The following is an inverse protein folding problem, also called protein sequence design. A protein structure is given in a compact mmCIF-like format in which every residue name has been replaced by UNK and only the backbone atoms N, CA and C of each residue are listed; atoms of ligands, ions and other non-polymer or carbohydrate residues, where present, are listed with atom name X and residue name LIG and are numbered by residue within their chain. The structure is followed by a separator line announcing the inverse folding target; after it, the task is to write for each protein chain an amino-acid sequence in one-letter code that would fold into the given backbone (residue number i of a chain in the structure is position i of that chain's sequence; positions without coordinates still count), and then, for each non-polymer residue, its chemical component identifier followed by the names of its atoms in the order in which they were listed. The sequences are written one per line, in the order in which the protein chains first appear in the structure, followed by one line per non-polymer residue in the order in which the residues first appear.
data_IF_902414714835
#
_entry.id   IF_902414714835
#
_cell.length_a   1.000
_cell.length_b   1.000
_cell.length_c   1.000
_cell.angle_alpha   90.00
_cell.angle_beta   90.00
_cell.angle_gamma   90.00
#
_symmetry.space_group_name_H-M   'P 1'
#
loop_
_entity.id
_entity.type
_entity.pdbx_description
1 polymer ?
#
# COMPACT_ATOMS: atom_id res chain seq x y z
N UNK A 1 1.35 22.33 -2.92
CA UNK A 1 2.13 20.37 -2.15
C UNK A 1 3.22 20.50 -1.87
N UNK A 2 4.46 21.58 -2.66
CA UNK A 2 6.06 21.18 -2.34
C UNK A 2 6.06 21.07 -0.65
N UNK A 3 5.41 21.60 0.25
CA UNK A 3 5.47 21.79 1.54
C UNK A 3 5.66 20.46 2.19
N UNK A 4 5.33 19.24 1.47
CA UNK A 4 5.04 18.17 2.33
C UNK A 4 6.36 17.34 1.26
N UNK A 5 6.29 17.48 0.10
CA UNK A 5 8.10 16.87 -0.32
C UNK A 5 9.44 17.56 0.89
N UNK A 6 9.21 18.65 1.22
CA UNK A 6 10.24 19.46 1.61
C UNK A 6 10.27 18.71 3.51
N UNK A 7 8.85 18.75 4.31
CA UNK A 7 9.01 18.53 5.22
C UNK A 7 9.59 16.87 5.51
N UNK A 8 9.35 15.86 4.10
CA UNK A 8 9.59 14.42 4.53
C UNK A 8 11.08 14.41 4.18
N UNK A 9 11.55 15.22 3.25
CA UNK A 9 13.64 15.74 3.29
C UNK A 9 13.60 16.16 3.93
N UNK A 10 13.42 17.25 5.14
CA UNK A 10 13.81 17.53 6.10
C UNK A 10 13.63 16.21 7.13
N UNK A 11 12.69 15.66 7.31
CA UNK A 11 12.39 14.68 8.37
C UNK A 11 13.57 13.37 8.13
N UNK A 12 13.67 12.70 7.19
CA UNK A 12 14.36 11.65 6.87
C UNK A 12 16.17 11.82 7.09
N UNK A 13 16.41 13.35 6.68
CA UNK A 13 17.90 14.14 6.71
C UNK A 13 18.37 13.97 7.96
N UNK A 14 17.07 14.88 8.77
CA UNK A 14 17.73 15.03 10.05
C UNK A 14 17.45 13.52 10.73
N UNK A 15 16.73 13.02 10.36
CA UNK A 15 16.45 11.57 11.22
C UNK A 15 17.93 10.77 11.13
N UNK A 16 18.45 10.52 9.88
CA UNK A 16 19.74 9.92 9.83
C UNK A 16 20.82 10.68 9.69
N UNK A 17 21.15 11.63 10.19
CA UNK A 17 21.83 12.73 10.02
C UNK A 17 22.31 12.19 11.84
N UNK A 18 21.23 11.87 12.35
CA UNK A 18 21.46 11.52 14.60
C UNK A 18 21.51 9.86 14.18
N UNK A 19 21.22 9.43 13.70
CA UNK A 19 21.40 7.94 13.52
C UNK A 19 22.16 7.13 13.24
N UNK A 20 23.35 6.75 13.87
CA UNK A 20 24.38 5.83 13.26
C UNK A 20 24.12 5.08 12.55
N UNK A 21 24.85 5.11 10.94
CA UNK A 21 25.18 4.03 10.44
C UNK A 21 25.57 3.03 11.37
N UNK A 22 24.73 1.46 11.18
CA UNK A 22 25.05 0.24 11.46
C UNK A 22 25.36 -0.98 10.59
N UNK A 23 26.45 -1.39 10.07
CA UNK A 23 26.79 -1.96 9.13
C UNK A 23 25.82 -3.45 9.26
N UNK A 24 26.06 -3.92 8.16
CA UNK A 24 24.82 -4.65 8.73
C UNK A 24 23.05 -4.66 8.37
N UNK A 25 22.80 -3.39 9.28
CA UNK A 25 21.42 -3.17 9.08
C UNK A 25 21.04 -2.01 8.10
N UNK A 26 20.04 -2.44 7.97
CA UNK A 26 19.06 -1.80 6.47
C UNK A 26 18.37 -0.84 7.02
N UNK A 27 18.97 0.64 6.72
CA UNK A 27 17.63 1.54 7.15
C UNK A 27 16.63 1.25 6.09
N UNK A 28 15.18 2.01 6.89
CA UNK A 28 14.06 1.83 6.04
C UNK A 28 13.36 3.18 6.51
N UNK A 29 12.31 4.05 5.62
CA UNK A 29 11.20 4.62 5.97
C UNK A 29 9.87 3.89 5.21
N UNK A 30 8.79 3.51 6.19
CA UNK A 30 7.93 3.14 6.08
C UNK A 30 6.52 4.53 5.89
N UNK A 31 5.56 4.79 5.46
CA UNK A 31 4.72 5.40 5.00
C UNK A 31 2.79 4.86 4.82
N UNK A 32 2.62 5.19 5.57
CA UNK A 32 1.35 4.71 6.10
C UNK A 32 0.27 5.99 6.02
N UNK A 33 -0.72 5.86 4.82
CA UNK A 33 -1.61 7.33 4.94
C UNK A 33 -2.57 6.70 3.82
N UNK A 34 -3.36 8.00 3.26
CA UNK A 34 -4.34 7.76 2.51
C UNK A 34 -4.36 8.64 1.46
N UNK A 35 -3.31 9.73 1.95
CA UNK A 35 -2.75 11.15 1.01
C UNK A 35 -1.86 10.25 -0.46
N UNK A 36 -2.45 10.87 -2.14
CA UNK A 36 -1.25 10.56 -2.80
C UNK A 36 -0.22 10.96 -2.99
N UNK A 37 -0.59 12.64 -2.43
CA UNK A 37 0.63 13.55 -2.19
C UNK A 37 1.44 13.24 -0.98
N UNK A 38 1.38 12.25 0.10
CA UNK A 38 2.27 11.89 0.88
C UNK A 38 2.54 10.54 0.36
N UNK A 39 2.38 9.86 -0.36
CA UNK A 39 2.77 8.38 -0.56
C UNK A 39 3.96 8.96 -1.65
N UNK A 40 4.16 10.42 -2.45
CA UNK A 40 4.76 10.65 -3.85
C UNK A 40 5.93 11.16 -3.13
N UNK A 41 5.55 11.97 -1.70
CA UNK A 41 6.32 12.79 -0.89
C UNK A 41 7.63 11.66 0.06
N UNK A 42 7.10 10.79 0.50
CA UNK A 42 7.66 9.59 0.69
C UNK A 42 9.35 9.63 -0.18
N UNK A 43 8.77 8.78 -1.12
CA UNK A 43 9.07 8.04 -2.44
C UNK A 43 10.15 8.61 -2.82
N UNK A 44 9.94 10.62 -3.23
CA UNK A 44 10.75 11.29 -3.63
C UNK A 44 12.31 11.30 -2.36
N UNK A 45 11.55 12.23 -1.41
CA UNK A 45 12.58 12.37 -0.30
C UNK A 45 13.70 11.25 -0.53
N UNK A 46 12.85 9.58 -0.10
CA UNK A 46 14.12 8.63 0.24
C UNK A 46 14.47 8.19 -1.35
N UNK A 47 14.83 8.57 -2.01
CA UNK A 47 14.73 8.66 -3.86
C UNK A 47 16.53 10.15 -3.61
N UNK A 48 16.10 11.13 -3.31
CA UNK A 48 17.00 12.19 -2.93
C UNK A 48 17.93 11.86 -2.34
N UNK A 49 17.58 11.16 -1.21
CA UNK A 49 18.68 10.69 0.54
C UNK A 49 19.71 9.89 0.22
N UNK A 50 18.93 9.38 -0.98
CA UNK A 50 19.50 7.63 -1.68
C UNK A 50 20.68 8.38 -2.51
N UNK A 51 20.57 9.41 -3.41
CA UNK A 51 21.07 10.32 -4.44
C UNK A 51 22.04 10.94 -4.10
N UNK A 52 22.04 12.14 -3.20
CA UNK A 52 22.71 12.85 -1.96
C UNK A 52 24.04 11.58 -1.43
N UNK A 53 23.63 10.54 -1.32
CA UNK A 53 24.56 9.66 -0.06
C UNK A 53 25.70 9.07 -1.52
N UNK A 54 25.06 9.03 -2.66
CA UNK A 54 25.97 8.56 -3.45
C UNK A 54 27.45 9.27 -4.26
N UNK A 55 26.95 10.73 -3.82
CA UNK A 55 28.06 11.85 -4.71
C UNK A 55 28.98 11.94 -3.36
N UNK A 56 28.33 11.99 -1.92
CA UNK A 56 29.28 11.51 -0.51
C UNK A 56 29.61 10.43 0.12
N UNK A 57 30.94 10.40 -0.32
CA UNK A 57 31.33 8.55 -0.21
C UNK A 57 31.14 8.05 1.88
N UNK A 58 30.99 9.51 2.44
CA UNK A 58 30.80 9.09 3.71
C UNK A 58 29.31 8.56 4.03
N UNK A 59 28.64 8.84 3.23
CA UNK A 59 27.47 8.62 3.51
C UNK A 59 26.99 7.14 3.28
N UNK A 60 26.31 6.04 3.94
CA UNK A 60 25.84 4.77 3.63
C UNK A 60 24.95 5.13 2.67
N UNK A 61 24.93 4.22 1.33
CA UNK A 61 23.28 4.74 0.44
C UNK A 61 22.77 3.66 0.94
N UNK A 62 21.63 3.62 0.50
CA UNK A 62 20.51 2.16 0.46
C UNK A 62 19.58 2.55 1.46
N UNK A 63 19.09 3.60 1.81
CA UNK A 63 17.31 3.97 2.32
C UNK A 63 16.53 3.15 1.22
N UNK A 64 15.89 2.13 2.42
CA UNK A 64 14.06 1.34 1.57
C UNK A 64 13.47 2.47 1.80
N UNK A 65 12.14 2.53 1.04
CA UNK A 65 11.24 3.21 0.88
C UNK A 65 10.07 2.29 0.82
N UNK A 66 9.06 2.24 1.50
CA UNK A 66 7.86 1.10 1.66
C UNK A 66 6.54 2.23 2.05
N UNK A 67 5.84 2.52 1.08
CA UNK A 67 4.90 3.23 0.81
C UNK A 67 3.52 2.38 0.57
N UNK A 68 2.18 2.48 1.78
CA UNK A 68 0.74 1.96 1.86
C UNK A 68 -0.26 2.69 1.72
N UNK A 69 -0.41 3.22 0.51
CA UNK A 69 -1.65 4.19 0.51
C UNK A 69 -2.78 3.71 0.51
N UNK A 70 -3.39 3.90 1.84
CA UNK A 70 -4.72 3.26 2.18
C UNK A 70 -5.66 4.32 1.01
N UNK A 71 -7.20 3.98 0.94
CA UNK A 71 -8.28 4.23 0.75
C UNK A 71 -8.54 6.00 0.84
N UNK A 72 -8.56 6.90 0.36
CA UNK A 72 -9.08 7.87 0.90
C UNK A 72 -10.53 8.08 1.21
N UNK A 73 -11.11 8.72 2.39
CA UNK A 73 -12.30 8.93 3.26
C UNK A 73 -12.97 7.44 3.03
N UNK A 74 -12.53 6.83 3.79
CA UNK A 74 -13.08 5.05 3.91
C UNK A 74 -14.14 5.32 5.02
N UNK A 75 -15.03 4.50 4.69
CA UNK A 75 -16.11 4.53 5.79
C UNK A 75 -15.44 3.50 6.84
N UNK A 76 -16.19 2.93 7.82
CA UNK A 76 -15.56 2.28 9.32
C UNK A 76 -15.55 0.97 8.21
N UNK A 77 -15.99 0.10 7.60
CA UNK A 77 -15.69 -0.97 7.42
C UNK A 77 -14.35 -1.46 6.80
N UNK A 78 -14.44 -0.25 5.37
CA UNK A 78 -13.08 -0.43 5.11
C UNK A 78 -11.96 0.42 6.33
N UNK A 79 -12.00 1.32 7.28
CA UNK A 79 -10.98 1.03 7.96
C UNK A 79 -10.70 -0.05 8.72
N UNK A 80 -11.73 -0.37 9.35
CA UNK A 80 -11.33 -1.81 9.90
C UNK A 80 -10.45 -2.83 8.98
N UNK A 81 -10.85 -3.20 7.79
CA UNK A 81 -10.20 -4.16 6.61
C UNK A 81 -8.81 -3.36 6.28
N UNK A 82 -8.63 -2.10 6.62
CA UNK A 82 -7.29 -1.53 6.36
C UNK A 82 -6.20 -1.78 8.01
N UNK A 83 -7.08 -1.61 8.79
CA UNK A 83 -6.55 -1.86 10.30
C UNK A 83 -5.95 -3.15 10.16
N UNK A 84 -6.68 -4.45 9.69
CA UNK A 84 -6.52 -5.62 9.91
C UNK A 84 -5.32 -6.31 9.02
N UNK A 85 -5.06 -5.76 7.87
CA UNK A 85 -4.47 -5.99 6.67
C UNK A 85 -3.16 -5.16 7.43
N UNK A 86 -3.22 -4.18 8.41
CA UNK A 86 -1.76 -3.26 8.36
C UNK A 86 -1.47 -5.07 9.53
N UNK A 87 -2.23 -4.62 10.60
CA UNK A 87 -1.75 -5.82 11.71
C UNK A 87 -1.56 -7.52 11.37
N UNK A 88 -1.66 -7.89 10.24
CA UNK A 88 -1.50 -8.83 9.81
C UNK A 88 0.05 -9.33 9.17
N UNK A 89 0.39 -7.80 8.20
CA UNK A 89 1.08 -7.52 7.23
C UNK A 89 2.46 -7.03 7.62
N UNK A 90 2.22 -5.95 8.70
CA UNK A 90 3.21 -5.43 9.28
C UNK A 90 5.02 -5.70 9.09
N UNK A 91 4.88 -7.06 10.66
CA UNK A 91 5.81 -7.68 10.19
C UNK A 91 6.88 -7.99 8.84
N UNK A 92 6.02 -8.55 8.15
CA UNK A 92 6.31 -9.00 6.47
C UNK A 92 7.12 -7.66 5.90
N UNK A 93 5.73 -6.22 6.16
CA UNK A 93 6.81 -5.34 5.36
C UNK A 93 7.64 -4.46 5.83
N UNK A 94 8.16 -4.75 7.16
CA UNK A 94 9.21 -4.18 8.31
C UNK A 94 10.05 -5.40 7.16
N UNK A 95 10.33 -6.20 7.30
CA UNK A 95 11.00 -7.31 6.85
C UNK A 95 11.55 -7.61 5.50
N UNK A 96 10.61 -7.39 4.62
CA UNK A 96 10.74 -7.14 2.98
C UNK A 96 12.28 -6.50 2.92
N UNK A 97 13.04 -7.01 1.75
CA UNK A 97 14.44 -6.34 2.19
C UNK A 97 14.91 -5.33 0.62
N UNK A 98 13.38 -4.90 -0.07
CA UNK A 98 13.74 -4.08 -1.25
C UNK A 98 12.13 -2.48 -1.13
N UNK A 99 12.02 -2.24 -1.89
CA UNK A 99 11.43 -0.98 -2.07
C UNK A 99 9.87 -1.36 -2.31
N UNK A 100 8.67 -0.98 -1.29
CA UNK A 100 7.50 -1.76 -1.56
C UNK A 100 6.57 -0.72 -1.94
N UNK A 101 5.77 -0.31 -2.92
CA UNK A 101 4.51 0.92 -2.71
C UNK A 101 3.29 0.35 -3.57
N UNK A 102 2.62 0.09 -2.67
CA UNK A 102 1.17 -0.14 -2.63
C UNK A 102 -0.11 0.76 -2.22
N UNK A 103 -0.66 0.50 -3.07
CA UNK A 103 -2.36 1.25 -3.27
C UNK A 103 -3.35 -0.04 -2.67
N UNK A 104 -3.43 0.26 -1.67
CA UNK A 104 -4.71 -0.45 -0.78
C UNK A 104 -6.21 -0.13 -1.21
N UNK A 105 -7.06 -1.33 -1.84
CA UNK A 105 -8.20 -0.77 -1.74
C UNK A 105 -9.28 -2.24 -1.55
N UNK A 106 -9.47 -1.99 -0.27
CA UNK A 106 -10.33 -2.95 0.60
C UNK A 106 -12.04 -3.18 -0.40
N UNK A 107 -11.72 -4.41 -1.05
CA UNK A 107 -13.13 -4.62 -1.58
C UNK A 107 -14.27 -4.74 -0.77
N UNK A 108 -15.08 -4.17 -1.09
CA UNK A 108 -16.24 -4.29 -0.63
C UNK A 108 -16.61 -5.88 -0.12
N UNK A 109 -16.82 -6.83 0.57
CA UNK A 109 -17.50 -7.92 1.02
C UNK A 109 -19.25 -8.15 0.43
N UNK A 110 -19.57 -8.09 -1.14
CA UNK A 110 -20.52 -8.43 -1.32
C UNK A 110 -21.33 -9.53 -0.69
N UNK A 111 -21.83 -9.62 -0.02
CA UNK A 111 -22.57 -10.62 0.59
C UNK A 111 -23.09 -11.45 -0.46
N UNK A 112 -22.61 -12.84 -0.80
CA UNK A 112 -23.34 -13.92 -1.44
C UNK A 112 -24.57 -14.46 -1.35
N UNK A 113 -25.39 -13.57 -1.18
CA UNK A 113 -26.77 -14.13 -0.88
C UNK A 113 -27.56 -13.42 -2.26
N UNK A 114 -27.59 -14.35 -2.95
CA UNK A 114 -28.62 -14.27 -4.44
C UNK A 114 -28.55 -15.63 -4.08
N UNK A 115 -29.89 -16.37 -3.58
CA UNK A 115 -30.56 -17.90 -3.82
C UNK A 115 -31.09 -17.74 -5.96
N UNK A 116 -30.54 -18.99 -6.31
CA UNK A 116 -30.52 -19.40 -7.67
C UNK A 116 -32.03 -19.80 -7.29
N UNK A 117 -32.98 -19.01 -7.61
CA UNK A 117 -34.28 -19.13 -7.75
C UNK A 117 -34.95 -19.54 -9.03
N UNK A 118 -35.23 -20.23 -9.57
CA UNK A 118 -36.07 -20.68 -10.72
C UNK A 118 -35.31 -20.44 -11.81
N UNK A 119 -35.15 -21.65 -12.55
CA UNK A 119 -34.73 -22.37 -14.07
C UNK A 119 -35.44 -23.70 -13.44
N UNK A 120 -36.80 -23.76 -13.91
CA UNK A 120 -37.89 -24.58 -13.54
C UNK A 120 -39.36 -24.46 -13.87
N UNK A 121 -39.89 -23.84 -15.03
CA UNK A 121 -41.11 -24.12 -15.71
C UNK A 121 -41.63 -23.14 -16.77
N UNK A 122 -42.07 -23.65 -17.89
CA UNK A 122 -42.70 -23.89 -18.89
C UNK A 122 -42.48 -24.70 -19.73
N UNK A 123 -42.90 -26.26 -19.49
CA UNK A 123 -43.99 -26.70 -19.90
C UNK A 123 -43.98 -26.25 -21.64
N UNK A 124 -43.45 -27.67 -21.62
CA UNK A 124 -44.27 -28.58 -22.57
C UNK A 124 -45.89 -28.25 -23.18
N UNK A 125 -45.85 -28.61 -23.98
CA UNK A 125 -46.66 -29.43 -25.45
C UNK A 125 -46.43 -28.60 -26.61
N UNK A 126 -46.07 -29.39 -27.23
CA UNK A 126 -46.00 -29.98 -29.25
C UNK A 126 -45.37 -31.34 -29.10
N UNK A 127 -45.77 -32.60 -29.24
CA UNK A 127 -45.75 -33.57 -29.97
C UNK A 127 -47.31 -34.50 -29.90
N UNK A 128 -47.58 -34.27 -31.50
CA UNK A 128 -48.67 -35.24 -32.10
C UNK A 128 -49.29 -34.38 -33.54
N UNK A 129 -48.80 -34.72 -34.39
CA UNK A 129 -49.51 -36.06 -35.40
C UNK A 129 -49.11 -36.03 -36.68
N UNK A 130 -48.69 -36.93 -36.78
CA UNK A 130 -48.39 -37.55 -37.97
C UNK A 130 -49.28 -37.33 -38.93
N UNK A 131 -49.16 -37.43 -40.44
CA UNK A 131 -49.63 -37.57 -41.67
C UNK A 131 -49.17 -37.87 -42.98
#
# INVERSE_FOLDING_TARGET
FDWKDQAFRHSIASHFSEVPFIPGRRRCVISLGDSAHERMAAIYACREFNEQSMIDSSSPAGLLCKSLKFMERPDLEHLRKEQYLIQDCLAQIVRYDQDLDLCIQPQHCVARDQPQADVLSQQSMAAAHGG
#
